data_IF_392086906776
#
_entry.id   IF_392086906776
#
_cell.length_a   1.000
_cell.length_b   1.000
_cell.length_c   1.000
_cell.angle_alpha   90.00
_cell.angle_beta   90.00
_cell.angle_gamma   90.00
#
_symmetry.space_group_name_H-M   'P 1'
#
loop_
_entity.id
_entity.type
_entity.pdbx_description
1 polymer ?
#
# COMPACT_ATOMS: atom_id res chain seq x y z
N UNK A 1 -39.04 35.79 -2.06
CA UNK A 1 -37.07 35.66 -3.00
C UNK A 1 -36.67 36.39 -1.94
N UNK A 2 -35.08 35.94 -1.44
CA UNK A 2 -34.63 36.15 -1.11
C UNK A 2 -33.76 35.18 -0.47
N UNK A 3 -33.04 33.82 -1.00
CA UNK A 3 -32.14 33.38 -0.28
C UNK A 3 -30.95 33.74 -1.36
N UNK A 4 -30.65 34.40 -2.49
CA UNK A 4 -29.16 34.28 -3.01
C UNK A 4 -28.23 34.74 -2.54
N UNK A 5 -29.00 35.86 -1.71
CA UNK A 5 -27.25 37.06 -1.32
C UNK A 5 -26.33 36.45 -0.59
N UNK A 6 -26.90 35.36 0.94
CA UNK A 6 -25.73 34.76 1.71
C UNK A 6 -25.24 34.19 1.10
N UNK A 7 -25.44 33.07 0.32
CA UNK A 7 -24.32 32.17 -0.27
C UNK A 7 -23.49 32.56 -1.38
N UNK A 8 -23.88 33.61 -1.86
CA UNK A 8 -22.74 34.66 -2.76
C UNK A 8 -21.45 35.01 -1.81
N UNK A 9 -22.24 35.48 -0.68
CA UNK A 9 -20.88 36.41 0.42
C UNK A 9 -20.09 35.16 0.98
N UNK A 10 -20.70 34.00 0.97
CA UNK A 10 -19.91 32.99 2.00
C UNK A 10 -18.78 32.11 0.86
N UNK A 11 -19.14 32.31 -0.57
CA UNK A 11 -18.20 31.82 -1.24
C UNK A 11 -16.94 32.56 -1.84
N UNK A 12 -17.30 34.28 -1.33
CA UNK A 12 -16.36 35.33 -1.83
C UNK A 12 -15.48 35.47 -0.86
N UNK A 13 -15.85 35.01 0.61
CA UNK A 13 -15.12 35.06 1.70
C UNK A 13 -13.98 33.63 1.90
N UNK A 14 -13.70 32.73 1.20
CA UNK A 14 -13.15 31.81 0.87
C UNK A 14 -12.56 31.90 0.11
N UNK A 15 -12.17 32.51 -1.03
CA UNK A 15 -11.54 32.94 -2.20
C UNK A 15 -10.18 33.34 -1.93
N UNK A 16 -10.16 33.74 -0.59
CA UNK A 16 -8.51 34.44 -0.11
C UNK A 16 -7.93 33.61 1.96
N UNK A 17 -8.87 32.66 1.75
CA UNK A 17 -8.66 32.07 3.04
C UNK A 17 -6.96 30.74 2.45
N UNK A 18 -5.54 31.93 2.82
CA UNK A 18 -4.46 31.43 2.85
C UNK A 18 -4.16 30.16 4.25
N UNK A 19 -4.10 29.32 4.69
CA UNK A 19 -3.84 28.22 5.31
C UNK A 19 -2.66 28.19 5.54
N UNK A 20 -1.92 28.15 6.59
CA UNK A 20 -0.59 28.04 7.33
C UNK A 20 -1.03 26.61 7.41
N UNK A 21 0.49 25.87 6.86
CA UNK A 21 0.25 24.46 7.05
C UNK A 21 1.68 24.10 7.63
N UNK A 22 1.86 23.66 8.83
CA UNK A 22 3.00 22.80 9.24
C UNK A 22 3.58 21.28 9.00
N UNK A 23 4.32 21.25 7.92
CA UNK A 23 5.31 19.93 7.22
C UNK A 23 5.79 19.60 8.18
N UNK A 24 6.04 17.96 8.96
CA UNK A 24 7.07 17.86 9.43
C UNK A 24 8.07 17.15 8.63
N UNK A 25 9.41 17.31 8.08
CA UNK A 25 9.74 17.10 7.19
C UNK A 25 11.24 16.03 8.17
N UNK A 26 11.46 14.53 7.53
CA UNK A 26 12.86 14.08 7.66
C UNK A 26 13.67 14.73 6.87
N UNK A 27 15.01 15.67 7.82
CA UNK A 27 15.76 16.55 7.01
C UNK A 27 17.18 15.29 7.12
N UNK A 28 17.44 14.87 7.65
CA UNK A 28 18.34 13.99 7.98
C UNK A 28 17.94 12.44 8.86
N UNK A 29 18.72 11.14 8.83
CA UNK A 29 17.87 10.07 9.49
C UNK A 29 17.88 10.90 11.07
N UNK A 30 16.55 10.04 11.89
CA UNK A 30 16.15 10.69 13.13
C UNK A 30 16.12 11.90 13.44
N UNK A 31 16.05 12.89 12.11
CA UNK A 31 16.53 14.52 12.37
C UNK A 31 15.01 15.06 11.77
N UNK A 32 14.24 15.29 12.34
CA UNK A 32 12.69 16.30 12.28
C UNK A 32 13.03 17.77 12.00
N UNK A 33 12.82 18.61 10.89
CA UNK A 33 12.32 20.01 11.10
C UNK A 33 10.66 20.34 10.84
N UNK A 34 10.27 21.57 11.52
CA UNK A 34 9.09 22.07 10.56
C UNK A 34 9.38 22.52 9.85
N UNK A 35 8.80 23.02 9.05
CA UNK A 35 8.49 23.44 7.46
C UNK A 35 7.16 24.14 7.72
N UNK A 36 7.38 25.62 7.25
CA UNK A 36 6.02 26.22 7.38
C UNK A 36 5.83 26.66 5.95
N UNK A 37 4.39 26.35 5.48
CA UNK A 37 4.08 26.54 3.74
C UNK A 37 2.93 27.16 3.92
N UNK A 38 2.14 28.08 3.08
CA UNK A 38 1.08 28.36 2.15
C UNK A 38 0.31 27.66 1.38
N UNK A 39 -1.03 26.94 2.38
CA UNK A 39 -1.65 25.62 1.09
C UNK A 39 -2.22 26.17 0.09
N UNK A 40 -1.96 26.23 -0.63
CA UNK A 40 -2.60 26.19 -2.26
C UNK A 40 -3.66 25.30 -2.33
N UNK A 41 -5.03 26.23 -2.11
CA UNK A 41 -6.38 25.43 -1.96
C UNK A 41 -7.28 25.48 -3.24
N UNK A 42 -6.70 25.66 -4.52
CA UNK A 42 -7.47 26.00 -5.52
C UNK A 42 -7.66 24.27 -6.33
N UNK A 43 -8.60 24.13 -6.51
CA UNK A 43 -8.89 22.67 -7.38
C UNK A 43 -8.26 21.41 -6.25
N UNK A 44 -8.29 21.29 -4.89
CA UNK A 44 -8.23 20.59 -3.90
C UNK A 44 -9.16 20.46 -3.03
N UNK A 45 -8.81 18.99 -2.69
CA UNK A 45 -9.60 18.67 -1.65
C UNK A 45 -8.95 19.38 0.06
N UNK A 46 -9.30 19.68 0.72
CA UNK A 46 -8.05 19.94 2.17
C UNK A 46 -8.55 18.81 3.16
N UNK A 47 -7.95 18.28 3.58
CA UNK A 47 -7.94 17.19 4.46
C UNK A 47 -7.35 17.26 5.71
N UNK A 48 -7.87 17.48 6.73
CA UNK A 48 -6.87 17.29 8.17
C UNK A 48 -6.47 15.16 8.45
N UNK A 49 -5.67 15.29 8.39
CA UNK A 49 -5.13 13.46 8.96
C UNK A 49 -5.87 13.48 10.68
N UNK A 50 -6.35 12.35 10.70
CA UNK A 50 -6.81 11.83 11.92
C UNK A 50 -5.73 11.08 12.25
N UNK A 51 -6.06 10.27 12.05
CA UNK A 51 -4.95 8.99 12.07
C UNK A 51 -3.73 8.59 10.50
N UNK A 52 -2.61 8.00 10.75
CA UNK A 52 -1.28 7.28 9.85
C UNK A 52 -1.08 6.51 10.58
N UNK A 53 -0.42 5.16 9.61
CA UNK A 53 -0.40 4.02 9.77
C UNK A 53 1.43 4.53 9.32
N UNK A 54 2.89 3.77 10.11
CA UNK A 54 4.11 3.74 10.00
C UNK A 54 4.28 2.73 9.09
N UNK A 55 4.53 2.58 8.06
CA UNK A 55 5.02 1.23 6.47
C UNK A 55 7.06 1.36 7.11
N UNK A 56 7.52 0.25 6.90
CA UNK A 56 8.68 -0.46 7.19
C UNK A 56 9.55 0.92 6.28
N UNK A 57 8.88 1.09 4.90
CA UNK A 57 9.72 1.95 4.34
C UNK A 57 9.98 2.92 4.66
N UNK A 58 9.17 3.64 5.97
CA UNK A 58 9.17 5.33 6.43
C UNK A 58 10.74 5.02 7.59
N UNK A 59 10.40 4.09 8.25
CA UNK A 59 11.15 3.31 9.39
C UNK A 59 12.58 3.01 8.67
N UNK A 60 12.66 2.70 7.32
CA UNK A 60 13.62 2.58 6.68
C UNK A 60 14.33 4.12 6.57
N UNK A 61 13.59 5.17 6.40
CA UNK A 61 14.20 6.43 5.94
C UNK A 61 14.63 6.83 6.85
N UNK A 62 13.96 6.90 7.95
CA UNK A 62 14.14 7.52 9.54
C UNK A 62 15.44 6.75 10.19
N UNK A 63 15.51 5.16 10.23
CA UNK A 63 16.88 4.92 10.50
C UNK A 63 18.27 5.01 9.52
N UNK A 64 17.87 5.51 8.63
CA UNK A 64 18.90 5.54 7.16
C UNK A 64 18.85 4.61 6.73
N UNK A 65 18.57 3.45 6.76
CA UNK A 65 18.29 2.16 6.26
C UNK A 65 17.95 2.39 4.72
N UNK A 66 18.40 3.25 3.75
CA UNK A 66 18.52 3.18 2.17
C UNK A 66 19.95 3.33 1.89
N UNK A 67 20.10 3.30 0.30
CA UNK A 67 21.06 3.74 -0.10
C UNK A 67 21.50 5.17 0.13
N UNK A 68 22.54 5.84 0.23
CA UNK A 68 23.25 6.86 0.27
C UNK A 68 22.54 7.93 -0.63
N UNK A 69 22.75 7.70 -1.87
CA UNK A 69 22.23 8.47 -3.11
C UNK A 69 20.43 8.48 -2.73
N UNK A 70 19.85 7.72 -2.41
CA UNK A 70 18.30 8.12 -2.23
C UNK A 70 17.91 8.71 -1.18
N UNK A 71 19.48 8.40 -0.34
CA UNK A 71 18.86 9.37 0.84
C UNK A 71 18.94 10.83 0.80
N UNK A 72 20.07 11.46 -0.33
CA UNK A 72 20.86 12.75 -0.43
C UNK A 72 19.70 13.23 -1.60
N UNK A 73 18.73 12.26 -2.62
CA UNK A 73 18.11 12.77 -3.62
C UNK A 73 16.89 12.74 -3.00
N UNK A 74 16.25 12.18 -1.65
CA UNK A 74 14.75 12.30 -1.73
C UNK A 74 14.59 13.22 -0.57
N UNK A 75 15.49 13.28 0.61
CA UNK A 75 15.44 13.94 1.68
C UNK A 75 16.02 15.79 1.60
N UNK A 76 15.51 16.48 1.86
CA UNK A 76 14.14 16.49 2.99
C UNK A 76 12.83 16.25 2.47
N UNK A 77 11.70 15.44 3.23
CA UNK A 77 10.47 14.67 2.98
C UNK A 77 9.74 15.10 3.80
N UNK A 78 8.38 15.22 4.20
CA UNK A 78 7.12 14.38 5.06
C UNK A 78 7.13 13.02 5.03
N UNK A 79 7.95 12.28 5.76
CA UNK A 79 7.18 10.56 6.07
C UNK A 79 5.64 10.88 5.57
N UNK A 80 5.22 9.26 5.83
CA UNK A 80 3.79 8.73 5.97
C UNK A 80 2.94 8.88 4.80
N UNK A 81 2.91 7.28 4.34
CA UNK A 81 1.85 7.65 3.12
C UNK A 81 0.58 6.29 3.35
N UNK A 82 0.40 5.88 4.42
CA UNK A 82 -0.77 5.75 4.82
C UNK A 82 -1.87 6.57 5.77
N UNK A 83 -2.75 6.78 5.50
CA UNK A 83 -3.80 8.06 6.41
C UNK A 83 -4.73 8.26 5.46
N UNK A 84 -5.72 8.31 7.16
CA UNK A 84 -6.86 8.89 6.78
C UNK A 84 -7.42 9.87 7.74
N UNK A 85 -8.38 11.33 6.77
CA UNK A 85 -8.68 12.05 7.59
C UNK A 85 -10.11 12.72 7.55
N UNK A 86 -10.06 14.12 7.70
CA UNK A 86 -11.80 14.75 7.41
C UNK A 86 -11.33 15.93 6.45
N UNK A 87 -12.43 15.93 5.40
CA UNK A 87 -12.58 16.85 4.84
C UNK A 87 -12.91 18.49 5.35
N UNK A 88 -11.42 19.33 5.86
CA UNK A 88 -11.98 20.63 5.79
C UNK A 88 -12.37 21.73 5.60
N UNK A 89 -11.76 21.53 4.27
CA UNK A 89 -12.00 22.73 2.82
C UNK A 89 -12.50 21.87 1.54
N UNK A 90 -13.63 22.06 0.52
CA UNK A 90 -13.55 21.65 -0.77
C UNK A 90 -13.75 22.36 -1.40
N UNK A 91 -13.41 23.17 -2.37
CA UNK A 91 -13.57 24.22 -3.71
C UNK A 91 -14.02 23.49 -4.91
N UNK A 92 -13.82 22.33 -4.62
CA UNK A 92 -14.24 21.29 -6.27
C UNK A 92 -15.76 21.04 -6.14
N UNK A 93 -16.47 20.91 -4.75
CA UNK A 93 -17.41 20.80 -4.43
C UNK A 93 -18.07 18.97 -4.61
N UNK A 94 -16.95 18.17 -4.30
CA UNK A 94 -16.60 16.53 -4.37
C UNK A 94 -17.19 16.07 -3.45
N UNK A 95 -16.72 16.68 -2.06
CA UNK A 95 -17.28 16.38 -0.81
C UNK A 95 -17.51 16.96 0.43
N UNK A 96 -17.95 16.70 1.35
CA UNK A 96 -18.68 17.55 2.19
C UNK A 96 -17.59 18.07 3.34
N UNK A 97 -17.94 18.88 3.85
CA UNK A 97 -17.04 19.09 5.16
C UNK A 97 -17.35 18.53 6.28
N UNK A 98 -16.62 17.97 7.07
CA UNK A 98 -16.07 16.91 8.24
C UNK A 98 -16.59 15.18 7.32
N UNK A 99 -16.77 15.32 6.05
CA UNK A 99 -16.78 13.88 5.43
C UNK A 99 -15.53 12.73 5.85
N UNK A 100 -15.27 11.49 6.59
CA UNK A 100 -14.08 10.71 6.55
C UNK A 100 -13.61 10.66 5.20
N UNK A 101 -12.52 10.56 5.13
CA UNK A 101 -11.30 9.96 4.11
C UNK A 101 -10.54 9.07 3.74
N UNK A 102 -9.95 8.27 3.03
CA UNK A 102 -8.41 7.75 3.00
C UNK A 102 -7.77 8.71 2.23
N UNK A 103 -6.79 8.82 1.93
CA UNK A 103 -5.49 9.44 1.19
C UNK A 103 -4.96 8.48 0.26
N UNK A 104 -5.10 8.65 -1.24
CA UNK A 104 -4.23 8.21 -1.83
C UNK A 104 -2.72 8.60 -2.01
N UNK A 105 -1.73 7.91 -1.87
CA UNK A 105 -0.38 8.65 -2.13
C UNK A 105 0.31 8.39 -3.62
N UNK A 106 -0.42 7.40 -4.30
CA UNK A 106 0.10 7.89 -5.60
C UNK A 106 -0.52 8.77 -6.82
N UNK A 107 0.13 9.72 -7.61
CA UNK A 107 -0.03 10.93 -8.15
C UNK A 107 0.62 10.56 -9.24
N UNK A 108 -0.42 10.01 -10.66
CA UNK A 108 -0.15 10.03 -11.93
C UNK A 108 -0.30 11.42 -12.48
N UNK A 109 0.81 11.34 -13.44
CA UNK A 109 1.05 12.80 -14.16
C UNK A 109 0.34 12.86 -15.11
N UNK A 110 -0.90 12.01 -15.61
CA UNK A 110 -1.79 11.94 -16.66
C UNK A 110 -2.59 10.63 -16.79
N UNK A 111 -2.86 10.37 -17.97
CA UNK A 111 -3.61 9.48 -18.63
C UNK A 111 -2.16 8.21 -18.55
N UNK A 112 -2.71 6.94 -17.91
CA UNK A 112 -1.79 6.01 -17.84
C UNK A 112 -1.66 4.79 -19.18
N UNK A 113 -2.95 5.23 -19.91
CA UNK A 113 -3.50 4.38 -20.88
C UNK A 113 -3.71 2.81 -20.48
N UNK A 114 -2.96 1.56 -20.59
CA UNK A 114 -3.39 0.32 -20.85
C UNK A 114 -2.41 -0.31 -19.30
N UNK A 115 -1.28 0.86 -18.84
CA UNK A 115 -0.46 0.89 -17.77
C UNK A 115 -1.35 1.15 -15.82
N UNK A 116 -1.09 0.34 -15.10
CA UNK A 116 -1.79 0.83 -13.83
C UNK A 116 -0.93 2.44 -13.73
N UNK A 117 -1.37 3.50 -12.68
CA UNK A 117 -1.11 4.49 -12.68
C UNK A 117 0.45 3.68 -11.74
N UNK A 118 0.31 3.18 -10.57
CA UNK A 118 1.40 3.00 -9.77
C UNK A 118 2.46 1.98 -10.37
N UNK A 119 2.95 2.05 -11.40
CA UNK A 119 3.81 1.80 -12.56
C UNK A 119 4.29 2.50 -13.54
N UNK A 120 3.76 3.38 -13.74
CA UNK A 120 3.76 4.74 -14.93
C UNK A 120 4.94 5.49 -14.13
N UNK A 121 6.07 5.38 -14.65
CA UNK A 121 7.55 6.39 -14.29
C UNK A 121 7.40 7.68 -14.78
N UNK A 122 6.25 8.26 -15.02
CA UNK A 122 5.92 9.90 -14.58
C UNK A 122 5.11 9.76 -13.39
N UNK A 123 4.80 8.92 -12.93
CA UNK A 123 3.83 9.46 -11.34
C UNK A 123 4.80 9.32 -10.53
N UNK A 124 4.63 10.12 -9.37
CA UNK A 124 5.16 10.36 -7.79
C UNK A 124 3.90 9.86 -7.03
N UNK A 125 5.03 9.10 -5.85
CA UNK A 125 4.38 8.82 -4.49
C UNK A 125 5.05 9.10 -3.65
N UNK A 126 3.71 10.12 -2.75
CA UNK A 126 3.57 10.83 -1.83
C UNK A 126 4.86 9.66 -0.36
N UNK A 127 5.41 10.91 0.57
CA UNK A 127 7.10 10.12 1.09
C UNK A 127 7.84 9.13 0.65
N UNK A 128 7.95 9.49 -0.69
CA UNK A 128 8.81 8.69 -1.81
C UNK A 128 9.98 9.52 -2.73
N UNK A 129 10.23 10.74 -2.10
CA UNK A 129 10.38 12.10 -3.17
C UNK A 129 10.15 13.15 -3.08
N UNK A 130 8.31 12.46 -2.36
CA UNK A 130 7.82 14.01 -2.12
C UNK A 130 7.14 14.14 -1.05
N UNK A 131 6.82 15.33 -0.43
CA UNK A 131 6.12 15.31 0.99
C UNK A 131 5.24 14.54 1.09
N UNK A 132 4.93 13.40 2.34
CA UNK A 132 3.99 12.24 2.48
C UNK A 132 3.22 13.48 3.50
N UNK A 133 2.41 12.27 4.12
CA UNK A 133 1.48 12.69 5.10
C UNK A 133 1.34 13.57 6.41
N UNK A 134 3.29 13.49 6.88
CA UNK A 134 2.69 13.84 8.00
C UNK A 134 3.13 15.24 7.83
N UNK A 135 1.62 15.85 8.28
CA UNK A 135 1.67 17.52 7.87
C UNK A 135 -0.02 17.53 8.49
N UNK A 136 -0.28 18.90 8.89
CA UNK A 136 -1.45 19.54 9.78
C UNK A 136 -2.85 19.59 8.74
N UNK A 137 -2.32 19.95 7.59
CA UNK A 137 -3.39 19.36 6.15
C UNK A 137 -2.62 19.00 5.08
N UNK A 138 -3.48 18.16 4.41
CA UNK A 138 -3.04 17.94 3.09
C UNK A 138 -3.89 18.26 1.82
N UNK A 139 -3.43 18.68 1.09
CA UNK A 139 -4.38 19.35 -0.14
C UNK A 139 -4.43 18.14 -1.25
N UNK A 140 -5.21 17.50 -1.64
CA UNK A 140 -5.46 16.51 -2.51
C UNK A 140 -6.06 16.94 -3.95
N UNK A 141 -6.01 16.64 -4.70
CA UNK A 141 -6.78 15.97 -5.60
C UNK A 141 -7.98 15.37 -5.79
N UNK A 142 -9.17 15.95 -5.81
CA UNK A 142 -10.45 15.04 -5.56
C UNK A 142 -10.47 13.51 -5.61
N UNK A 143 -10.05 13.37 -7.02
CA UNK A 143 -9.65 11.80 -7.61
C UNK A 143 -8.67 10.89 -6.72
N UNK A 144 -8.02 11.80 -5.61
CA UNK A 144 -7.19 11.22 -4.81
C UNK A 144 -7.20 10.65 -3.26
N UNK A 145 -9.11 10.97 -3.49
CA UNK A 145 -9.45 10.87 -2.25
C UNK A 145 -10.44 9.99 -2.29
N UNK A 146 -10.95 8.94 -1.17
CA UNK A 146 -11.76 7.68 -1.03
C UNK A 146 -12.61 8.11 0.36
N UNK A 147 -14.06 8.03 -0.31
CA UNK A 147 -14.50 8.37 1.21
C UNK A 147 -15.26 7.02 1.95
N UNK A 148 -14.99 7.17 3.12
CA UNK A 148 -15.22 5.62 3.64
C UNK A 148 -16.69 5.79 5.13
N UNK A 149 -17.84 5.12 4.97
CA UNK A 149 -18.54 4.67 6.30
C UNK A 149 -18.38 3.72 6.86
N UNK A 150 -18.69 3.37 8.18
CA UNK A 150 -18.86 2.55 9.24
C UNK A 150 -17.56 1.91 9.30
N UNK A 151 -16.17 2.55 9.14
CA UNK A 151 -14.98 1.87 9.36
C UNK A 151 -13.92 2.71 10.25
N UNK A 152 -13.73 2.32 11.60
CA UNK A 152 -12.97 2.78 12.88
C UNK A 152 -11.95 3.76 11.96
N UNK A 153 -11.78 4.77 12.24
CA UNK A 153 -11.04 5.71 11.96
C UNK A 153 -9.45 4.81 12.07
N UNK A 154 -9.04 4.26 12.95
CA UNK A 154 -7.88 3.44 13.34
C UNK A 154 -7.67 2.27 11.96
N UNK A 155 -8.69 1.64 11.71
CA UNK A 155 -8.37 0.84 10.62
C UNK A 155 -8.65 1.45 9.56
N UNK A 156 -9.33 2.36 9.21
CA UNK A 156 -9.22 3.11 7.73
C UNK A 156 -7.76 3.70 7.74
N UNK A 157 -7.18 3.53 8.35
CA UNK A 157 -5.65 4.51 8.34
C UNK A 157 -4.84 3.24 7.79
N UNK A 158 -4.72 2.25 7.74
CA UNK A 158 -4.47 1.32 6.94
C UNK A 158 -5.10 1.00 5.49
N UNK A 159 -5.73 1.43 5.09
CA UNK A 159 -6.33 1.00 4.18
C UNK A 159 -5.43 1.11 2.91
N UNK A 160 -4.34 2.00 2.95
CA UNK A 160 -3.26 1.76 1.60
C UNK A 160 -2.62 0.68 1.57
N UNK A 161 -2.19 0.00 3.09
CA UNK A 161 -1.88 -0.77 2.44
C UNK A 161 -2.45 -2.51 2.55
N UNK A 162 -3.75 -2.70 2.96
CA UNK A 162 -4.82 -3.06 2.38
C UNK A 162 -4.78 -3.16 0.89
N UNK A 163 -5.18 -2.32 -0.11
CA UNK A 163 -4.94 -1.86 -1.40
C UNK A 163 -3.67 -2.42 -1.98
N UNK A 164 -2.63 -2.71 -1.37
CA UNK A 164 -1.56 -3.10 -1.97
C UNK A 164 -1.82 -4.72 -2.15
N UNK A 165 -2.25 -4.92 -0.78
CA UNK A 165 -2.64 -6.29 -0.81
C UNK A 165 -3.38 -6.93 -1.90
N UNK A 166 -4.73 -5.90 -2.07
CA UNK A 166 -5.57 -6.34 -2.95
C UNK A 166 -5.27 -6.34 -4.38
N UNK A 167 -4.45 -5.41 -4.76
CA UNK A 167 -4.04 -5.65 -6.07
C UNK A 167 -2.66 -6.48 -6.48
N UNK A 168 -2.02 -7.42 -5.47
CA UNK A 168 -1.30 -8.34 -5.41
C UNK A 168 -2.06 -9.45 -5.69
N UNK A 169 -3.48 -9.48 -5.18
CA UNK A 169 -4.19 -10.80 -4.67
C UNK A 169 -5.12 -10.69 -7.03
N UNK A 170 -5.23 -9.43 -6.84
CA UNK A 170 -6.20 -9.29 -8.22
C UNK A 170 -4.98 -9.49 -9.40
N UNK A 171 -3.39 -9.04 -9.52
CA UNK A 171 -2.86 -9.48 -10.39
C UNK A 171 -2.55 -10.87 -10.41
N UNK A 172 -2.43 -11.66 -9.68
CA UNK A 172 -2.78 -12.98 -9.20
C UNK A 172 -4.30 -14.16 -10.05
N UNK A 173 -4.78 -13.01 -9.72
CA UNK A 173 -6.62 -13.33 -10.20
C UNK A 173 -6.44 -12.98 -11.77
N UNK A 174 -5.45 -12.22 -12.31
CA UNK A 174 -5.98 -12.17 -13.65
C UNK A 174 -4.42 -13.25 -14.46
N UNK A 175 -4.01 -13.37 -14.12
CA UNK A 175 -2.93 -13.86 -14.53
C UNK A 175 -2.85 -16.24 -14.32
N UNK A 176 -3.33 -16.06 -13.40
CA UNK A 176 -3.26 -17.37 -12.89
C UNK A 176 -4.00 -18.70 -13.63
N UNK A 177 -3.33 -19.72 -13.78
CA UNK A 177 -5.10 -20.89 -14.12
C UNK A 177 -6.13 -20.70 -12.79
N UNK A 178 -7.18 -21.32 -13.46
CA UNK A 178 -8.42 -21.49 -12.42
C UNK A 178 -8.18 -22.18 -11.19
N UNK A 179 -7.16 -23.34 -11.25
CA UNK A 179 -6.73 -23.84 -9.93
C UNK A 179 -6.89 -23.13 -9.02
N UNK A 180 -7.22 -23.66 -7.65
CA UNK A 180 -7.35 -22.08 -6.73
C UNK A 180 -7.29 -23.13 -5.04
N UNK A 181 -7.16 -24.19 -5.07
CA UNK A 181 -7.27 -24.71 -4.35
C UNK A 181 -6.85 -24.80 -2.57
N UNK A 182 -5.41 -24.36 -2.86
CA UNK A 182 -4.71 -24.25 -2.05
C UNK A 182 -3.92 -23.39 -2.64
N UNK A 183 -3.71 -21.77 -1.37
CA UNK A 183 -2.85 -20.82 -1.87
C UNK A 183 -1.90 -20.73 -0.89
N UNK A 184 -0.41 -20.42 -1.15
CA UNK A 184 0.52 -20.38 -0.32
C UNK A 184 1.14 -19.20 -0.26
N UNK A 185 1.61 -18.12 1.18
CA UNK A 185 2.14 -17.37 1.60
C UNK A 185 3.39 -17.68 2.17
N UNK A 186 4.77 -16.67 2.01
CA UNK A 186 6.46 -17.03 1.91
C UNK A 186 6.05 -16.00 2.85
N UNK A 187 6.23 -15.82 3.93
CA UNK A 187 6.49 -14.63 5.45
C UNK A 187 5.61 -14.47 6.40
N UNK A 188 5.89 -14.24 7.57
CA UNK A 188 5.11 -14.36 8.59
C UNK A 188 4.66 -13.05 9.01
N UNK A 189 5.22 -11.96 8.60
CA UNK A 189 4.85 -10.45 8.65
C UNK A 189 3.40 -9.70 8.40
N UNK A 190 3.71 -8.23 8.48
CA UNK A 190 2.48 -7.77 8.25
C UNK A 190 1.80 -8.03 6.44
N UNK A 191 2.87 -7.84 5.89
CA UNK A 191 2.28 -8.22 4.27
C UNK A 191 1.36 -9.69 4.12
N UNK A 192 1.64 -10.05 4.78
CA UNK A 192 1.75 -11.83 4.53
C UNK A 192 -0.13 -11.78 5.27
N UNK A 193 0.02 -10.94 6.67
CA UNK A 193 -1.39 -11.17 6.93
C UNK A 193 -2.45 -10.49 6.54
N UNK A 194 -2.13 -9.53 5.71
CA UNK A 194 -2.73 -8.42 5.08
C UNK A 194 -3.63 -9.26 3.35
N UNK A 195 -2.29 -9.63 2.72
CA UNK A 195 -2.65 -10.96 1.95
C UNK A 195 -3.81 -12.00 2.25
N UNK A 196 -3.49 -12.14 3.30
CA UNK A 196 -4.29 -13.74 3.55
C UNK A 196 -5.44 -13.30 3.93
N UNK A 197 -5.60 -12.35 4.30
CA UNK A 197 -7.51 -11.29 4.29
C UNK A 197 -7.69 -11.54 3.36
N UNK A 198 -7.11 -10.49 2.26
CA UNK A 198 -7.51 -10.43 1.09
C UNK A 198 -7.74 -11.64 0.40
N UNK A 199 -7.04 -12.54 0.19
CA UNK A 199 -7.25 -13.90 0.21
C UNK A 199 -8.62 -14.96 0.39
N UNK A 200 -8.76 -14.65 1.35
CA UNK A 200 -10.13 -15.08 2.37
C UNK A 200 -11.31 -14.72 1.90
N UNK A 201 -11.11 -13.04 1.75
CA UNK A 201 -12.11 -12.24 1.03
C UNK A 201 -12.60 -12.60 -0.72
N UNK A 202 -11.96 -12.41 -1.08
CA UNK A 202 -11.49 -13.19 -2.52
C UNK A 202 -11.79 -14.47 -3.12
N UNK A 203 -11.19 -15.23 -2.44
CA UNK A 203 -11.10 -17.09 -2.67
C UNK A 203 -11.49 -17.76 -1.30
N UNK A 204 -13.10 -17.50 -0.88
CA UNK A 204 -13.32 -18.00 0.40
C UNK A 204 -13.20 -19.66 0.45
N UNK A 205 -13.61 -20.17 -0.55
CA UNK A 205 -12.97 -21.82 -0.74
C UNK A 205 -11.73 -22.24 -0.76
N UNK A 206 -10.73 -21.35 -1.27
CA UNK A 206 -9.50 -21.75 -0.90
C UNK A 206 -9.08 -22.03 0.33
N UNK A 207 -8.23 -22.90 0.23
CA UNK A 207 -7.22 -23.16 1.91
C UNK A 207 -5.83 -22.25 1.59
N UNK A 208 -5.96 -21.36 2.64
CA UNK A 208 -4.92 -20.44 2.27
C UNK A 208 -3.62 -20.59 3.83
N UNK A 209 -2.55 -20.96 3.52
CA UNK A 209 -1.19 -21.80 4.07
C UNK A 209 -0.31 -20.26 4.09
N UNK A 210 -0.03 -20.17 5.08
CA UNK A 210 1.03 -19.91 5.66
C UNK A 210 2.80 -19.77 6.10
N UNK A 211 3.21 -20.11 5.49
CA UNK A 211 5.05 -20.73 5.62
C UNK A 211 5.91 -19.04 6.72
N UNK A 212 6.49 -19.32 7.45
CA UNK A 212 7.05 -18.49 8.36
C UNK A 212 8.54 -18.77 9.53
N UNK A 213 8.82 -17.94 9.88
CA UNK A 213 10.12 -18.61 10.34
C UNK A 213 9.62 -18.29 12.14
N UNK A 214 8.45 -17.71 12.52
CA UNK A 214 8.40 -17.47 13.95
C UNK A 214 7.38 -17.65 14.59
N UNK A 215 7.11 -18.68 15.26
CA UNK A 215 6.21 -19.24 15.70
C UNK A 215 4.73 -18.43 16.63
N UNK A 216 5.59 -17.21 17.18
CA UNK A 216 4.47 -16.26 17.70
C UNK A 216 3.82 -15.23 16.75
N UNK A 217 4.47 -15.08 15.69
CA UNK A 217 3.96 -14.36 14.66
C UNK A 217 3.03 -15.00 13.75
N UNK A 218 3.59 -16.44 13.79
CA UNK A 218 2.51 -17.64 12.63
C UNK A 218 1.12 -17.33 13.55
N UNK A 219 0.87 -17.66 14.62
CA UNK A 219 -0.26 -17.69 15.74
C UNK A 219 -0.97 -16.49 15.73
N UNK A 220 -0.63 -15.52 14.65
CA UNK A 220 -1.58 -14.08 14.88
C UNK A 220 -2.78 -14.88 13.29
N UNK A 221 -2.39 -15.61 12.69
CA UNK A 221 -3.21 -16.22 11.63
C UNK A 221 -3.96 -17.28 12.08
N UNK A 222 -4.86 -16.77 12.91
CA UNK A 222 -5.99 -17.83 13.33
C UNK A 222 -6.87 -18.46 12.52
N UNK A 223 -7.49 -17.28 11.24
CA UNK A 223 -8.29 -17.49 10.41
C UNK A 223 -7.77 -18.00 9.32
N UNK A 224 -6.00 -18.26 9.47
CA UNK A 224 -6.26 -19.27 7.85
C UNK A 224 -6.35 -20.52 8.13
N UNK A 225 -6.28 -21.86 7.08
CA UNK A 225 -6.22 -22.96 7.15
C UNK A 225 -5.03 -23.60 8.03
N UNK A 226 -4.10 -23.15 7.45
CA UNK A 226 -2.48 -23.76 8.40
C UNK A 226 -1.66 -22.90 8.26
N UNK A 227 -0.98 -22.92 9.13
CA UNK A 227 0.66 -22.43 9.39
C UNK A 227 1.70 -23.12 9.41
N UNK A 228 2.73 -23.07 8.64
CA UNK A 228 3.86 -23.77 9.15
C UNK A 228 5.05 -23.17 9.02
N UNK A 229 6.24 -23.73 10.04
CA UNK A 229 7.45 -23.32 10.50
C UNK A 229 8.14 -23.58 9.02
N UNK A 230 9.23 -22.59 8.40
CA UNK A 230 9.53 -22.92 7.33
C UNK A 230 10.68 -24.43 7.37
N UNK A 231 11.46 -24.52 8.00
CA UNK A 231 11.89 -25.66 8.67
C UNK A 231 10.55 -27.26 8.91
N UNK A 232 10.07 -27.06 9.36
CA UNK A 232 8.29 -28.07 9.11
C UNK A 232 7.65 -28.52 8.20
N UNK A 233 8.05 -27.59 7.16
CA UNK A 233 6.97 -27.64 6.07
C UNK A 233 7.47 -29.26 5.44
N UNK A 234 5.92 -29.66 4.83
CA UNK A 234 6.59 -31.11 4.54
C UNK A 234 7.13 -31.06 3.33
N UNK A 235 7.90 -32.24 2.60
CA UNK A 235 8.43 -32.42 1.53
C UNK A 235 7.67 -32.85 0.43
N UNK A 236 6.09 -33.42 0.32
CA UNK A 236 5.23 -33.32 -0.34
C UNK A 236 4.27 -32.22 -0.62
N UNK A 237 3.91 -30.94 0.04
CA UNK A 237 3.40 -29.66 0.60
C UNK A 237 3.28 -29.76 -0.85
N UNK A 238 2.26 -28.80 -1.27
CA UNK A 238 1.62 -28.33 -3.07
C UNK A 238 1.27 -27.20 -2.24
N UNK A 239 1.06 -26.32 -3.16
CA UNK A 239 0.24 -24.93 -3.69
C UNK A 239 0.29 -24.89 -4.97
N UNK A 240 -1.23 -24.33 -5.43
CA UNK A 240 -1.36 -23.76 -6.66
C UNK A 240 -0.71 -22.28 -6.91
N UNK A 241 -0.60 -21.30 -6.43
CA UNK A 241 -0.48 -20.64 -6.47
C UNK A 241 0.46 -19.79 -5.39
N UNK A 242 1.33 -18.89 -5.06
CA UNK A 242 2.15 -18.66 -3.99
C UNK A 242 2.74 -16.79 -3.69
N UNK A 243 2.90 -16.76 -3.00
CA UNK A 243 3.14 -14.93 -2.27
C UNK A 243 3.99 -15.11 -1.90
N UNK A 244 5.43 -13.85 -2.08
CA UNK A 244 6.51 -13.82 -1.52
C UNK A 244 6.11 -12.74 -0.58
N UNK A 245 6.59 -13.15 0.80
CA UNK A 245 6.34 -11.60 1.53
C UNK A 245 7.76 -11.02 2.45
N UNK A 246 8.13 -12.20 2.23
CA UNK A 246 9.61 -12.10 2.86
C UNK A 246 10.60 -10.66 2.94
N UNK A 247 10.93 -10.17 1.50
CA UNK A 247 11.93 -9.46 1.16
C UNK A 247 13.22 -9.23 2.14
N UNK A 248 14.11 -8.63 1.74
CA UNK A 248 15.47 -8.53 2.54
C UNK A 248 16.26 -10.02 2.19
N UNK A 249 17.07 -9.95 3.17
CA UNK A 249 18.12 -11.52 2.84
C UNK A 249 17.61 -12.60 3.11
N UNK A 250 16.70 -13.05 3.34
CA UNK A 250 15.54 -14.16 3.77
C UNK A 250 14.82 -14.39 2.33
N UNK A 251 14.68 -13.46 1.47
CA UNK A 251 13.71 -13.74 0.37
C UNK A 251 14.31 -14.50 -0.44
N UNK A 252 15.40 -14.90 -0.69
CA UNK A 252 15.97 -16.26 -1.84
C UNK A 252 15.79 -17.61 -0.88
N UNK A 253 15.57 -17.53 -0.40
CA UNK A 253 15.35 -19.02 0.68
C UNK A 253 13.53 -19.51 0.57
N UNK A 254 12.87 -18.24 0.62
CA UNK A 254 11.56 -17.95 0.59
C UNK A 254 11.47 -18.29 -0.69
N UNK A 255 12.13 -18.15 -2.13
CA UNK A 255 11.81 -17.98 -3.24
C UNK A 255 12.14 -19.48 -3.68
N UNK A 256 13.20 -19.99 -3.40
CA UNK A 256 13.75 -21.22 -3.87
C UNK A 256 12.34 -22.37 -3.46
N UNK A 257 12.29 -22.24 -1.81
CA UNK A 257 10.83 -23.17 -1.51
C UNK A 257 9.55 -22.70 -1.94
N UNK A 258 9.48 -21.79 -2.43
CA UNK A 258 8.46 -21.42 -3.44
C UNK A 258 8.15 -22.37 -4.78
N UNK A 259 8.96 -21.98 -5.11
CA UNK A 259 9.79 -22.80 -6.36
C UNK A 259 9.34 -24.19 -6.44
N UNK A 260 10.03 -24.85 -5.38
CA UNK A 260 10.21 -26.65 -5.23
C UNK A 260 8.17 -27.03 -4.59
N UNK A 261 7.63 -25.95 -4.07
CA UNK A 261 6.48 -26.13 -3.32
C UNK A 261 4.94 -25.98 -4.49
N UNK A 262 5.02 -25.30 -5.47
CA UNK A 262 4.05 -24.65 -6.57
C UNK A 262 4.72 -25.81 -7.17
N UNK A 263 3.03 -25.75 -7.82
CA UNK A 263 2.50 -27.09 -8.52
C UNK A 263 3.10 -26.52 -9.81
N UNK A 264 3.44 -27.07 -11.10
CA UNK A 264 3.38 -27.23 -12.43
C UNK A 264 2.44 -25.77 -13.14
N UNK A 265 2.74 -25.24 -13.94
CA UNK A 265 2.24 -23.87 -14.22
C UNK A 265 1.68 -22.64 -13.44
N UNK A 266 2.01 -22.95 -12.10
CA UNK A 266 1.23 -22.37 -10.62
C UNK A 266 1.94 -20.59 -11.01
N UNK A 267 1.60 -20.21 -10.44
CA UNK A 267 1.97 -18.21 -10.09
C UNK A 267 2.63 -18.11 -9.35
N UNK A 268 3.40 -17.18 -9.03
CA UNK A 268 4.31 -16.67 -7.88
C UNK A 268 4.27 -15.21 -8.13
N UNK A 269 3.61 -14.43 -6.91
CA UNK A 269 3.57 -13.09 -6.99
C UNK A 269 4.76 -12.63 -6.00
N UNK A 270 5.47 -11.83 -6.57
CA UNK A 270 6.61 -11.40 -5.28
C UNK A 270 6.47 -9.84 -4.74
N UNK A 271 6.35 -9.91 -3.67
CA UNK A 271 6.19 -8.60 -2.79
C UNK A 271 6.93 -7.84 -2.00
N UNK A 272 8.21 -8.94 -1.39
CA UNK A 272 9.15 -8.40 -0.51
C UNK A 272 10.22 -7.38 -0.93
N UNK A 273 10.33 -6.89 -1.15
CA UNK A 273 11.81 -5.56 -1.04
C UNK A 273 12.83 -6.23 -0.94
N UNK A 274 13.46 -6.53 -1.75
CA UNK A 274 15.25 -6.53 -1.33
C UNK A 274 16.61 -5.51 -1.81
N UNK A 275 17.08 -4.85 -1.33
CA UNK A 275 18.20 -3.94 -1.72
C UNK A 275 19.05 -4.69 -2.56
N UNK A 276 19.45 -6.39 -2.41
CA UNK A 276 20.49 -6.57 -3.53
C UNK A 276 20.06 -7.54 -3.86
N UNK A 277 20.66 -8.01 -5.43
CA UNK A 277 19.82 -9.00 -6.31
C UNK A 277 19.60 -10.63 -5.76
N UNK A 278 19.05 -10.79 -6.31
CA UNK A 278 18.16 -12.73 -5.69
C UNK A 278 18.44 -13.26 -6.59
N UNK A 279 19.26 -14.26 -6.23
CA UNK A 279 19.52 -15.28 -7.56
C UNK A 279 17.86 -16.20 -7.67
N UNK A 280 17.83 -16.53 -8.65
CA UNK A 280 16.53 -17.46 -9.02
C UNK A 280 17.13 -19.09 -9.22
N UNK A 281 16.40 -20.39 -9.00
CA UNK A 281 16.16 -21.23 -9.71
C UNK A 281 15.64 -21.33 -10.87
N UNK A 282 16.54 -21.15 -11.91
CA UNK A 282 15.62 -20.72 -13.56
C UNK A 282 15.19 -22.19 -14.37
N UNK A 283 16.06 -23.26 -13.82
CA UNK A 283 15.76 -24.61 -14.72
C UNK A 283 14.74 -25.06 -13.66
N UNK A 284 14.65 -25.41 -12.41
CA UNK A 284 13.23 -25.52 -12.23
C UNK A 284 12.09 -24.91 -12.54
N UNK A 285 12.37 -23.44 -12.37
CA UNK A 285 11.26 -22.67 -12.68
C UNK A 285 10.66 -23.01 -14.62
N UNK A 286 11.40 -23.33 -15.27
CA UNK A 286 11.26 -23.79 -16.93
C UNK A 286 10.68 -24.85 -16.81
N UNK A 287 11.38 -25.71 -16.29
CA UNK A 287 10.89 -27.21 -16.11
C UNK A 287 9.37 -27.13 -15.75
N UNK A 288 9.43 -26.70 -14.97
CA UNK A 288 7.71 -26.35 -13.85
C UNK A 288 6.88 -25.34 -14.74
N UNK A 289 7.32 -24.99 -15.56
CA UNK A 289 5.92 -23.72 -16.11
C UNK A 289 6.07 -22.40 -15.53
N UNK A 290 6.42 -22.10 -14.34
CA UNK A 290 5.77 -21.51 -13.64
C UNK A 290 5.71 -20.03 -13.72
N UNK A 291 4.99 -19.23 -13.15
CA UNK A 291 5.23 -17.62 -13.94
C UNK A 291 5.33 -16.89 -12.53
N UNK A 292 6.30 -15.87 -12.86
CA UNK A 292 6.58 -14.92 -12.02
C UNK A 292 6.02 -13.45 -11.96
N UNK A 293 5.35 -12.92 -11.27
CA UNK A 293 4.80 -11.35 -10.86
C UNK A 293 5.09 -10.53 -9.96
N UNK A 294 5.56 -9.43 -10.73
CA UNK A 294 6.23 -8.67 -9.50
C UNK A 294 4.35 -7.80 -8.75
N UNK A 295 4.70 -7.15 -8.25
CA UNK A 295 3.89 -6.57 -7.31
C UNK A 295 4.21 -5.48 -6.43
N UNK A 296 4.03 -4.14 -6.30
CA UNK A 296 4.26 -3.11 -5.51
C UNK A 296 3.14 -1.88 -5.60
N UNK A 297 2.73 -1.51 -4.93
CA UNK A 297 1.83 -0.40 -4.64
C UNK A 297 0.74 -0.57 -5.03
N UNK A 298 -0.28 0.23 -5.21
CA UNK A 298 -1.05 0.01 -5.80
C UNK A 298 -2.32 1.02 -6.21
N UNK A 299 -2.88 1.22 -7.61
CA UNK A 299 -4.38 1.71 -7.67
C UNK A 299 -5.39 2.44 -7.42
N UNK A 300 -6.16 3.50 -7.64
CA UNK A 300 -7.56 4.11 -6.96
C UNK A 300 -8.20 2.81 -7.23
N UNK A 301 -8.53 1.88 -8.05
CA UNK A 301 -9.74 0.81 -7.83
C UNK A 301 -9.32 -0.08 -6.55
N UNK A 302 -8.52 -0.36 -6.72
CA UNK A 302 -7.74 -1.38 -5.49
C UNK A 302 -8.03 -0.47 -3.74
N UNK A 303 -7.48 1.00 -3.55
CA UNK A 303 -8.47 1.38 -2.44
C UNK A 303 -10.19 1.01 -2.67
N UNK A 304 -10.58 1.62 -3.88
CA UNK A 304 -12.09 1.21 -3.59
C UNK A 304 -12.36 -0.26 -3.28
N UNK A 305 -12.23 -1.01 -3.70
CA UNK A 305 -12.48 -2.83 -3.51
C UNK A 305 -11.90 -2.41 -1.76
N UNK A 306 -10.72 -2.14 -1.40
CA UNK A 306 -9.83 -2.41 0.17
C UNK A 306 -11.11 -1.52 1.21
N UNK A 307 -11.83 -0.67 0.46
CA UNK A 307 -12.80 -0.20 2.16
C UNK A 307 -13.69 -0.94 1.79
N UNK A 308 -14.33 -1.93 0.96
CA UNK A 308 -15.57 -2.78 0.74
C UNK A 308 -14.87 -4.25 1.61
N UNK A 309 -14.02 -4.45 1.46
CA UNK A 309 -13.66 -5.60 2.54
C UNK A 309 -13.61 -5.38 3.69
#
# INVERSE_FOLDING_TARGET
SQPSTIIKSRRCLLEGLQVINYIYQLVNPQFFCVKYVDTKTDKKVLVRPRYMSICHADQRYYLGNRDLKALSEKLPMALIHECCGEVILDKTGTYEIGQKVILIPNVPAGDCGIIYENYDERSHFLSSGADGFMREFVGMPPERVVPFENIPLQTASICEFLSVAVHAVNRMDKHAHSRRDTIGIWGDGSMSYVIACALKVKFPKSKIVVVGKNSRKLSRFSFVNKTYLTYSLPADFRVDHAFECVGGEGCHDAIDRMIQHTHPQGTMVFLGVSENKVPINTRLLLEKGLSIIGSSRSAKPHFLEAVNM
#
